data_IF_343876995986
#
_entry.id   IF_343876995986
#
_cell.length_a   1.000
_cell.length_b   1.000
_cell.length_c   1.000
_cell.angle_alpha   90.00
_cell.angle_beta   90.00
_cell.angle_gamma   90.00
#
_symmetry.space_group_name_H-M   'P 1'
#
loop_
_entity.id
_entity.type
_entity.pdbx_description
1 polymer ?
#
# COMPACT_ATOMS: atom_id res chain seq x y z
N UNK A 1 5.98 -8.28 0.11
CA UNK A 1 5.69 -6.80 -0.13
C UNK A 1 4.21 -6.39 0.32
N UNK A 2 3.73 -5.54 0.89
CA UNK A 2 2.38 -5.36 1.04
C UNK A 2 1.90 -4.09 0.43
N UNK A 3 1.37 -3.90 -0.50
CA UNK A 3 1.10 -2.71 -1.39
C UNK A 3 -0.54 -1.80 -0.57
N UNK A 4 -0.23 -0.35 -0.74
CA UNK A 4 -1.39 0.19 -0.35
C UNK A 4 -1.86 0.25 -1.32
N UNK A 5 -3.36 0.30 -1.49
CA UNK A 5 -4.54 0.56 -2.32
C UNK A 5 -5.38 1.17 -2.41
N UNK A 6 -6.03 2.31 -3.78
CA UNK A 6 -7.09 2.85 -3.89
C UNK A 6 -7.99 2.31 -4.30
N UNK A 7 -9.25 2.54 -4.49
CA UNK A 7 -10.29 1.91 -5.12
C UNK A 7 -11.36 3.14 -5.01
N UNK A 8 -12.08 2.82 -6.36
CA UNK A 8 -13.47 3.37 -6.90
C UNK A 8 -14.55 3.08 -5.96
N UNK A 9 -15.22 3.33 -5.12
CA UNK A 9 -16.49 2.72 -4.34
C UNK A 9 -17.75 3.01 -5.86
N UNK A 10 -18.52 1.76 -5.86
CA UNK A 10 -19.50 1.48 -6.57
C UNK A 10 -20.69 2.54 -5.97
N UNK A 11 -21.76 3.38 -7.19
CA UNK A 11 -22.41 4.05 -6.38
C UNK A 11 -22.06 5.65 -5.55
N UNK A 12 -21.00 5.94 -5.69
CA UNK A 12 -20.33 6.97 -5.19
C UNK A 12 -20.90 8.03 -5.94
N UNK A 13 -20.88 9.56 -5.20
CA UNK A 13 -21.52 10.78 -5.90
C UNK A 13 -20.81 11.18 -6.93
N UNK A 14 -19.31 11.21 -7.18
CA UNK A 14 -18.50 11.91 -7.76
C UNK A 14 -17.85 11.03 -8.06
N UNK A 15 -18.28 10.14 -9.00
CA UNK A 15 -17.09 9.33 -9.99
C UNK A 15 -16.18 9.83 -11.03
N UNK A 16 -16.36 10.78 -11.61
CA UNK A 16 -15.60 11.36 -12.10
C UNK A 16 -14.49 11.89 -11.35
N UNK A 17 -14.73 12.45 -10.30
CA UNK A 17 -13.48 12.92 -9.56
C UNK A 17 -12.64 12.34 -8.94
N UNK A 18 -13.20 10.87 -8.71
CA UNK A 18 -13.03 9.65 -8.03
C UNK A 18 -11.48 9.43 -8.61
N UNK A 19 -12.34 8.72 -10.31
CA UNK A 19 -11.44 8.61 -11.19
C UNK A 19 -10.20 9.60 -11.70
N UNK A 20 -10.10 10.56 -11.37
CA UNK A 20 -9.21 11.67 -11.66
C UNK A 20 -8.36 11.48 -10.08
N UNK A 21 -8.51 11.33 -9.39
CA UNK A 21 -7.80 11.18 -8.12
C UNK A 21 -7.29 10.12 -7.81
N UNK A 22 -7.40 8.87 -8.23
CA UNK A 22 -7.23 7.48 -9.29
C UNK A 22 -5.96 7.02 -9.58
N UNK A 23 -6.25 8.35 -10.85
CA UNK A 23 -5.38 8.58 -12.29
C UNK A 23 -3.86 9.80 -11.17
N UNK A 24 -4.47 10.59 -10.59
CA UNK A 24 -3.35 11.74 -9.84
C UNK A 24 -2.42 10.78 -9.17
N UNK A 25 -3.18 9.75 -8.21
CA UNK A 25 -1.88 9.23 -7.15
C UNK A 25 -0.96 7.95 -7.34
N UNK A 26 -1.77 7.46 -8.86
CA UNK A 26 -0.64 6.71 -9.62
C UNK A 26 0.44 7.57 -10.82
N UNK A 27 -0.21 8.49 -10.63
CA UNK A 27 0.76 9.22 -11.83
C UNK A 27 2.19 9.37 -11.52
N UNK A 28 2.82 9.90 -12.28
CA UNK A 28 4.64 10.55 -12.27
C UNK A 28 4.81 11.29 -11.29
N UNK A 29 4.34 12.10 -11.28
CA UNK A 29 4.53 13.30 -10.25
C UNK A 29 3.91 13.04 -8.82
N UNK A 30 2.93 12.64 -8.41
CA UNK A 30 2.38 11.94 -7.00
C UNK A 30 3.72 11.48 -6.51
N UNK A 31 3.76 9.98 -7.45
CA UNK A 31 4.60 8.60 -6.87
C UNK A 31 5.84 9.41 -6.66
N UNK A 32 6.68 10.63 -7.30
CA UNK A 32 7.67 10.92 -7.19
C UNK A 32 7.61 11.57 -6.11
N UNK A 33 6.84 12.64 -5.71
CA UNK A 33 6.87 13.30 -4.40
C UNK A 33 6.54 11.80 -3.12
N UNK A 34 5.75 10.92 -2.97
CA UNK A 34 5.97 10.04 -1.97
C UNK A 34 7.56 9.36 -2.28
N UNK A 35 7.87 9.04 -2.62
CA UNK A 35 8.85 8.85 -3.23
C UNK A 35 10.25 9.52 -1.92
N UNK A 36 10.11 10.53 -2.75
CA UNK A 36 11.23 11.57 -2.54
C UNK A 36 11.55 11.91 -0.55
N UNK A 37 10.01 12.19 -0.40
CA UNK A 37 9.33 13.13 0.68
C UNK A 37 9.38 12.33 1.85
N UNK A 38 8.63 10.57 1.35
CA UNK A 38 8.24 10.06 2.88
C UNK A 38 9.16 8.56 2.12
N UNK A 39 10.11 8.52 1.36
CA UNK A 39 10.56 6.92 1.01
C UNK A 39 10.21 5.87 0.75
N UNK A 40 8.47 6.36 0.42
CA UNK A 40 7.62 5.23 0.03
C UNK A 40 8.10 4.73 -1.58
N UNK A 41 7.98 3.17 -1.40
CA UNK A 41 8.29 2.68 -2.98
C UNK A 41 7.20 2.56 -3.91
N UNK A 42 7.51 3.47 -4.82
CA UNK A 42 6.53 3.71 -6.17
C UNK A 42 6.15 2.49 -6.40
N UNK A 43 4.78 2.25 -7.09
CA UNK A 43 4.44 1.27 -7.66
C UNK A 43 4.57 1.67 -9.81
N UNK A 44 5.04 2.66 -10.32
CA UNK A 44 5.17 2.52 -11.34
C UNK A 44 6.80 1.83 -11.86
N UNK A 45 6.52 1.47 -12.39
CA UNK A 45 7.72 0.41 -13.22
C UNK A 45 8.97 1.66 -13.99
N UNK A 46 8.14 3.13 -14.24
CA UNK A 46 8.97 3.98 -15.09
C UNK A 46 9.79 4.75 -14.03
N UNK A 47 9.59 4.74 -12.41
CA UNK A 47 10.31 5.39 -11.63
C UNK A 47 11.06 4.37 -10.43
N UNK A 48 12.15 4.98 -10.89
CA UNK A 48 13.16 4.06 -10.01
C UNK A 48 13.08 4.59 -8.53
N UNK A 49 12.98 3.89 -7.43
CA UNK A 49 13.48 4.05 -5.64
C UNK A 49 14.52 4.98 -5.57
N UNK A 50 14.15 5.95 -5.09
CA UNK A 50 15.65 7.43 -4.66
C UNK A 50 15.25 6.78 -3.01
N UNK A 51 16.39 6.10 -2.80
CA UNK A 51 17.02 5.78 -1.34
C UNK A 51 16.75 4.78 -0.85
N UNK A 52 15.79 3.54 -1.51
CA UNK A 52 15.92 2.49 -1.43
C UNK A 52 16.34 1.32 -2.60
N UNK A 53 16.95 0.19 -1.72
CA UNK A 53 17.30 -0.87 -2.82
C UNK A 53 16.01 -1.34 -3.87
N UNK A 54 16.28 -1.95 -4.86
CA UNK A 54 15.72 -2.59 -5.85
C UNK A 54 14.71 -3.73 -5.23
N UNK A 55 13.52 -3.61 -5.34
CA UNK A 55 12.67 -4.94 -4.65
C UNK A 55 13.51 -5.98 -5.20
N UNK A 56 13.69 -6.10 -6.48
CA UNK A 56 14.23 -7.66 -6.68
C UNK A 56 15.66 -7.91 -6.01
N UNK A 57 16.10 -7.29 -4.99
CA UNK A 57 17.38 -7.89 -4.56
C UNK A 57 17.04 -8.19 -2.78
N UNK A 58 15.63 -8.07 -2.66
CA UNK A 58 15.28 -8.35 -1.36
C UNK A 58 14.36 -9.47 -1.19
N UNK A 59 15.12 -10.62 -0.15
CA UNK A 59 14.15 -11.68 0.06
C UNK A 59 13.26 -11.71 0.73
N UNK A 60 12.06 -11.28 -0.06
CA UNK A 60 10.70 -11.20 0.56
C UNK A 60 10.30 -12.79 0.92
N UNK A 61 9.49 -12.59 1.96
CA UNK A 61 8.60 -13.49 2.75
C UNK A 61 7.29 -13.77 2.01
N UNK A 62 6.76 -14.79 1.93
CA UNK A 62 5.44 -15.21 1.54
C UNK A 62 4.40 -14.58 2.99
N UNK A 63 3.66 -13.73 2.55
CA UNK A 63 2.59 -13.23 2.89
C UNK A 63 1.48 -13.50 2.45
N UNK A 64 0.89 -14.66 3.21
CA UNK A 64 -0.48 -15.34 3.11
C UNK A 64 -1.39 -14.07 3.57
N UNK A 65 -1.72 -13.31 2.92
CA UNK A 65 -3.24 -12.37 2.84
C UNK A 65 -4.66 -12.83 2.99
N UNK A 66 -4.65 -14.54 2.57
CA UNK A 66 -6.28 -15.15 3.11
C UNK A 66 -6.13 -15.19 4.61
N UNK A 67 -5.20 -16.07 4.72
CA UNK A 67 -4.92 -16.61 6.73
C UNK A 67 -5.08 -14.98 7.34
N UNK A 68 -4.27 -13.59 6.91
CA UNK A 68 -4.30 -12.78 7.57
C UNK A 68 -5.66 -12.26 7.83
N UNK A 69 -6.41 -12.14 6.64
CA UNK A 69 -7.72 -11.40 6.45
C UNK A 69 -8.55 -12.48 7.65
N UNK A 70 -8.47 -13.46 7.51
CA UNK A 70 -9.27 -14.22 8.16
C UNK A 70 -9.04 -14.43 9.86
N UNK A 71 -7.91 -14.19 10.02
CA UNK A 71 -7.98 -14.54 11.65
C UNK A 71 -7.35 -13.23 12.42
N UNK A 72 -7.36 -11.82 11.42
CA UNK A 72 -7.09 -10.32 12.09
C UNK A 72 -7.43 -10.32 13.18
N UNK A 73 -8.90 -10.85 13.86
CA UNK A 73 -9.59 -10.33 14.75
C UNK A 73 -8.73 -11.02 16.14
N UNK A 74 -8.36 -12.72 15.78
CA UNK A 74 -7.92 -13.41 16.44
C UNK A 74 -6.27 -12.94 16.77
N UNK A 75 -5.70 -12.60 16.07
CA UNK A 75 -4.37 -11.83 15.77
C UNK A 75 -4.41 -10.91 16.97
N UNK A 76 -5.36 -9.96 16.33
CA UNK A 76 -5.49 -8.76 17.32
C UNK A 76 -5.60 -9.02 18.65
N UNK A 77 -6.14 -9.74 19.14
CA UNK A 77 -7.13 -9.95 20.50
C UNK A 77 -5.46 -10.38 21.30
N UNK A 78 -5.07 -11.21 20.73
CA UNK A 78 -3.78 -12.43 21.16
C UNK A 78 -2.46 -11.21 21.24
N UNK A 79 -2.37 -10.12 20.79
CA UNK A 79 -1.54 -9.15 20.33
C UNK A 79 -1.87 -8.35 21.38
N UNK A 80 -3.16 -7.92 21.74
CA UNK A 80 -3.82 -6.58 22.99
C UNK A 80 -3.59 -8.00 24.01
N UNK A 81 -3.94 -8.45 24.45
CA UNK A 81 -3.26 -9.85 25.81
C UNK A 81 -1.99 -9.65 26.22
N UNK A 82 -1.50 -9.52 24.93
CA UNK A 82 -0.03 -9.70 25.46
C UNK A 82 0.57 -8.01 25.51
N UNK A 83 0.13 -7.41 25.29
CA UNK A 83 1.20 -6.10 24.95
C UNK A 83 -0.09 -4.86 26.34
N UNK A 84 -1.40 -4.70 26.20
CA UNK A 84 -1.98 -4.00 27.11
C UNK A 84 -2.77 -4.93 28.25
N UNK A 85 -3.00 -6.39 28.31
CA UNK A 85 -3.51 -7.10 29.35
C UNK A 85 -2.56 -6.85 30.71
#
# INVERSE_FOLDING_TARGET
AVPDGVALIKGCPNEENAKLFIDFVTGMECQKDQNQTWKRRPVRSDLAPEGLCELSTLDLGDYDFAYAANNKESIVEKWNDLTVG
#
